data_IF_830512723427
#
_entry.id   IF_830512723427
#
_cell.length_a   1.000
_cell.length_b   1.000
_cell.length_c   1.000
_cell.angle_alpha   90.00
_cell.angle_beta   90.00
_cell.angle_gamma   90.00
#
_symmetry.space_group_name_H-M   'P 1'
#
loop_
_entity.id
_entity.type
_entity.pdbx_description
1 polymer ?
#
# COMPACT_ATOMS: atom_id res chain seq x y z
N UNK A 1 2.23 -5.84 12.90
CA UNK A 1 2.83 -6.74 11.63
C UNK A 1 3.68 -6.35 11.21
N UNK A 2 4.27 -5.37 10.94
CA UNK A 2 5.65 -5.15 10.54
C UNK A 2 6.64 -6.06 10.96
N UNK A 3 7.03 -6.18 12.62
CA UNK A 3 7.83 -7.56 13.26
C UNK A 3 7.84 -8.94 12.46
N UNK A 4 6.51 -8.99 11.99
CA UNK A 4 6.59 -10.50 11.49
C UNK A 4 7.48 -10.76 10.13
N UNK A 5 7.38 -9.64 9.25
CA UNK A 5 7.77 -9.74 8.45
C UNK A 5 9.07 -9.54 8.41
N UNK A 6 9.96 -8.51 9.57
CA UNK A 6 11.37 -8.50 9.38
C UNK A 6 11.80 -9.75 10.28
N UNK A 7 11.36 -9.88 11.22
CA UNK A 7 11.86 -10.97 12.26
C UNK A 7 11.79 -12.60 12.09
N UNK A 8 10.86 -12.69 11.30
CA UNK A 8 10.08 -14.53 11.05
C UNK A 8 10.38 -14.20 9.17
N UNK A 9 10.21 -13.87 8.77
CA UNK A 9 10.75 -13.76 7.24
C UNK A 9 9.72 -14.22 6.66
N UNK A 10 8.71 -14.15 7.07
CA UNK A 10 6.66 -14.17 6.15
C UNK A 10 6.79 -13.15 5.88
N UNK A 11 6.40 -13.05 4.58
CA UNK A 11 5.28 -11.94 3.55
C UNK A 11 4.08 -11.51 3.96
N UNK A 12 3.66 -11.01 4.35
CA UNK A 12 2.36 -10.23 4.51
C UNK A 12 1.94 -9.43 3.08
N UNK A 13 0.52 -9.80 2.34
CA UNK A 13 -0.15 -9.25 1.94
C UNK A 13 -1.26 -8.66 2.58
N UNK A 14 -1.57 -7.29 2.97
CA UNK A 14 -2.40 -6.72 3.36
C UNK A 14 -3.69 -5.92 2.09
N UNK A 15 -4.68 -5.96 2.31
CA UNK A 15 -5.86 -4.96 1.86
C UNK A 15 -6.38 -4.08 2.57
N UNK A 16 -6.00 -2.72 2.34
CA UNK A 16 -6.63 -1.63 3.06
C UNK A 16 -6.69 -0.03 2.07
N UNK A 17 -7.82 0.99 3.12
CA UNK A 17 -7.96 2.14 2.27
C UNK A 17 -7.47 2.76 3.06
N UNK A 18 -7.22 2.58 4.16
CA UNK A 18 -6.45 3.70 4.90
C UNK A 18 -4.63 3.91 4.54
N UNK A 19 -4.02 5.14 4.07
CA UNK A 19 -3.12 5.28 3.87
C UNK A 19 -1.70 5.31 4.62
N UNK A 20 -2.23 5.73 5.59
CA UNK A 20 -1.65 5.37 7.11
C UNK A 20 -0.93 3.93 7.03
N UNK A 21 -2.24 2.75 7.32
CA UNK A 21 -1.67 1.42 7.14
C UNK A 21 -0.55 1.24 5.98
N UNK A 22 -1.21 1.05 4.33
CA UNK A 22 -0.70 0.96 3.39
C UNK A 22 1.20 1.94 3.38
N UNK A 23 1.54 2.24 4.25
CA UNK A 23 2.45 3.14 4.43
C UNK A 23 3.69 2.47 4.98
N UNK A 24 3.44 1.34 5.68
CA UNK A 24 3.86 0.65 6.13
C UNK A 24 4.43 -0.08 5.45
N UNK A 25 4.17 -0.68 4.15
CA UNK A 25 4.24 -2.06 3.28
C UNK A 25 5.78 -1.45 2.62
N UNK A 26 6.59 -2.54 2.19
CA UNK A 26 7.60 -2.24 1.30
C UNK A 26 7.13 -1.69 0.39
N UNK A 27 5.85 -2.25 -0.59
CA UNK A 27 5.32 -1.94 -2.04
C UNK A 27 4.07 -2.18 -1.66
N UNK A 28 3.32 -0.62 -2.51
CA UNK A 28 1.87 -0.73 -2.81
C UNK A 28 1.41 -1.22 -3.98
N UNK A 29 0.36 -1.98 -4.20
CA UNK A 29 -0.61 -2.42 -5.79
C UNK A 29 -1.73 -1.81 -5.51
N UNK A 30 -1.84 -0.50 -6.35
CA UNK A 30 -3.29 -0.11 -6.42
C UNK A 30 -3.66 -0.70 -7.10
N UNK A 31 -5.23 -0.64 -6.99
CA UNK A 31 -6.34 -1.51 -7.78
C UNK A 31 -7.82 -0.38 -7.58
N UNK A 32 -8.13 -0.29 -9.19
CA UNK A 32 -9.29 0.26 -9.81
C UNK A 32 -10.37 -0.32 -10.80
N UNK A 33 -11.35 -0.72 -10.77
CA UNK A 33 -12.13 -1.33 -11.09
C UNK A 33 -11.58 -2.75 -11.17
N UNK A 34 -11.20 -3.53 -10.54
CA UNK A 34 -10.87 -4.76 -10.60
C UNK A 34 -9.25 -4.87 -11.17
N UNK A 35 -9.05 -3.70 -11.73
CA UNK A 35 -7.67 -3.63 -12.59
C UNK A 35 -6.55 -3.45 -11.77
N UNK A 36 -5.42 -3.48 -12.23
CA UNK A 36 -3.83 -2.50 -11.53
C UNK A 36 -4.49 -1.29 -12.31
N UNK A 37 -3.89 -0.18 -11.10
CA UNK A 37 -4.10 1.12 -11.65
C UNK A 37 -2.46 1.88 -11.26
N UNK A 38 -1.66 1.10 -10.57
CA UNK A 38 -0.63 1.52 -10.60
C UNK A 38 0.20 0.67 -9.54
N UNK A 39 1.23 1.39 -9.17
CA UNK A 39 2.57 0.68 -8.14
C UNK A 39 3.43 1.53 -7.54
N UNK A 40 3.80 1.30 -6.06
CA UNK A 40 4.37 2.32 -5.06
C UNK A 40 5.57 1.87 -4.64
N UNK A 41 6.89 1.98 -4.53
CA UNK A 41 7.56 1.49 -3.95
C UNK A 41 7.80 2.28 -2.95
N UNK A 42 8.46 2.14 -1.62
CA UNK A 42 8.87 3.10 -0.63
C UNK A 42 7.67 4.13 -0.01
N UNK A 43 6.57 3.68 0.05
CA UNK A 43 5.54 4.49 0.18
C UNK A 43 5.83 5.59 1.99
N UNK A 44 5.19 6.62 1.42
CA UNK A 44 5.27 7.36 2.39
C UNK A 44 3.47 8.00 2.62
N UNK A 45 2.41 8.15 3.42
CA UNK A 45 1.33 8.60 3.76
C UNK A 45 0.75 9.72 2.82
N UNK A 46 2.02 10.62 2.64
CA UNK A 46 1.46 11.76 1.80
C UNK A 46 1.00 11.44 0.22
N UNK A 47 1.67 10.51 -0.31
CA UNK A 47 2.11 10.13 -1.60
C UNK A 47 1.16 8.92 -1.48
N UNK A 48 0.58 8.18 -0.64
CA UNK A 48 -0.26 7.11 -0.44
C UNK A 48 -1.43 7.99 -1.18
N UNK A 49 -2.11 8.66 -0.06
CA UNK A 49 -3.58 9.50 0.29
C UNK A 49 -3.14 9.98 -1.04
N UNK A 50 -2.27 11.20 -1.41
CA UNK A 50 -2.20 11.94 -2.93
C UNK A 50 -2.77 10.93 -3.90
N UNK A 51 -1.80 9.96 -3.87
CA UNK A 51 -2.70 8.82 -5.07
C UNK A 51 -3.91 7.96 -5.00
N UNK A 52 -4.53 7.93 -3.66
CA UNK A 52 -5.84 7.51 -3.63
C UNK A 52 -6.74 8.83 -3.89
N UNK A 53 -6.27 9.98 -4.07
CA UNK A 53 -8.06 11.09 -3.89
C UNK A 53 -7.91 10.76 -5.92
N UNK A 54 -6.86 10.63 -6.52
CA UNK A 54 -6.33 10.91 -8.29
C UNK A 54 -7.03 10.10 -8.36
N UNK A 55 -7.46 8.59 -7.82
CA UNK A 55 -8.19 7.09 -8.36
C UNK A 55 -9.53 7.24 -7.95
N UNK A 56 -9.92 8.68 -6.97
CA UNK A 56 -11.57 8.30 -6.93
C UNK A 56 -12.42 9.70 -7.85
N UNK A 57 -11.12 9.72 -8.75
CA UNK A 57 -12.00 10.78 -9.59
C UNK A 57 -12.04 10.11 -10.90
#
# INVERSE_FOLDING_TARGET
>A
MRRAVTDLGQTIVMVTHDAVAASYADRIVFLADGKIAGEMTQPTPDKVLDYLKHLGE
#
